data_IF_462550678344
#
_entry.id   IF_462550678344
#
_cell.length_a   1.000
_cell.length_b   1.000
_cell.length_c   1.000
_cell.angle_alpha   90.00
_cell.angle_beta   90.00
_cell.angle_gamma   90.00
#
_symmetry.space_group_name_H-M   'P 1'
#
loop_
_entity.id
_entity.type
_entity.pdbx_description
1 polymer ?
#
# COMPACT_ATOMS: atom_id res chain seq x y z
N UNK A 1 -6.77 22.10 36.93
CA UNK A 1 -7.16 21.55 36.02
C UNK A 1 -6.52 20.26 35.15
N UNK A 2 -7.03 19.02 35.22
CA UNK A 2 -6.32 18.01 34.13
C UNK A 2 -6.23 17.63 33.07
N UNK A 3 -5.37 17.78 32.37
CA UNK A 3 -5.08 18.24 30.71
C UNK A 3 -5.07 16.55 31.08
N UNK A 4 -6.23 15.98 30.66
CA UNK A 4 -6.77 14.61 29.77
C UNK A 4 -6.41 14.16 28.65
N UNK A 5 -5.17 13.01 28.97
CA UNK A 5 -4.12 12.43 28.22
C UNK A 5 -4.98 11.72 27.58
N UNK A 6 -5.50 12.34 26.31
CA UNK A 6 -6.38 11.77 25.11
C UNK A 6 -4.99 10.50 24.53
N UNK A 7 -4.14 9.95 24.86
CA UNK A 7 -3.04 9.10 24.50
C UNK A 7 -3.52 7.67 24.39
N UNK A 8 -4.74 7.23 24.25
CA UNK A 8 -5.03 5.53 24.19
C UNK A 8 -5.44 5.09 22.36
N UNK A 9 -5.87 6.29 21.66
CA UNK A 9 -6.82 6.30 20.58
C UNK A 9 -5.68 6.37 19.14
N UNK A 10 -4.12 6.67 19.05
CA UNK A 10 -3.27 6.83 18.23
C UNK A 10 -3.37 5.52 17.46
N UNK A 11 -2.37 4.45 17.44
CA UNK A 11 -2.74 3.07 17.39
C UNK A 11 -3.64 2.92 16.50
N UNK A 12 -4.96 2.62 17.31
CA UNK A 12 -5.94 2.62 16.43
C UNK A 12 -6.27 3.40 14.96
N UNK A 13 -6.27 4.55 14.69
CA UNK A 13 -6.28 5.36 14.40
C UNK A 13 -5.73 5.18 13.17
N UNK A 14 -4.49 4.77 13.06
CA UNK A 14 -3.15 3.90 12.33
C UNK A 14 -3.66 2.85 11.59
N UNK A 15 -4.00 2.15 12.31
CA UNK A 15 -4.33 0.33 11.61
C UNK A 15 -5.36 0.91 10.82
N UNK A 16 -6.60 1.95 11.60
CA UNK A 16 -7.56 2.06 10.65
C UNK A 16 -7.26 2.96 9.34
N UNK A 17 -5.96 3.80 9.56
CA UNK A 17 -5.87 4.26 7.94
C UNK A 17 -5.36 3.50 7.45
N UNK A 18 -4.67 2.22 7.70
CA UNK A 18 -3.82 1.37 6.72
C UNK A 18 -5.07 0.78 6.18
N UNK A 19 -5.57 0.16 6.79
CA UNK A 19 -6.36 -0.92 6.59
C UNK A 19 -7.29 -0.05 5.27
N UNK A 20 -8.16 1.30 5.66
CA UNK A 20 -8.42 1.98 5.09
C UNK A 20 -7.89 2.24 3.54
N UNK A 21 -6.85 2.91 3.91
CA UNK A 21 -5.87 2.85 2.13
C UNK A 21 -5.65 1.33 1.41
N UNK A 22 -5.90 0.51 2.31
CA UNK A 22 -5.77 -0.97 1.64
C UNK A 22 -6.70 -1.12 1.02
N UNK A 23 -8.79 -1.44 1.69
CA UNK A 23 -9.32 -1.77 0.89
C UNK A 23 -9.90 -0.55 -0.04
N UNK A 24 -9.03 1.13 0.26
CA UNK A 24 -9.27 1.28 -0.96
C UNK A 24 -8.75 1.69 -2.55
N UNK A 25 -7.68 1.11 -1.80
CA UNK A 25 -6.48 0.94 -2.85
C UNK A 25 -6.70 -0.40 -4.03
N UNK A 26 -6.78 -1.44 -3.22
CA UNK A 26 -7.50 -2.46 -3.75
C UNK A 26 -8.83 -2.20 -4.68
N UNK A 27 -9.83 -1.50 -4.05
CA UNK A 27 -10.67 -0.92 -5.21
C UNK A 27 -10.78 -0.64 -6.28
N UNK A 28 -9.77 0.93 -5.82
CA UNK A 28 -9.26 1.73 -6.65
C UNK A 28 -8.04 0.55 -8.26
N UNK A 29 -7.05 0.03 -7.71
CA UNK A 29 -6.62 -1.08 -8.54
C UNK A 29 -7.63 -1.93 -9.47
N UNK A 30 -8.64 -2.31 -8.72
CA UNK A 30 -9.84 -3.13 -9.66
C UNK A 30 -10.17 -2.31 -10.73
N UNK A 31 -10.57 -1.07 -10.68
CA UNK A 31 -11.22 -0.16 -11.24
C UNK A 31 -10.06 0.17 -12.71
N UNK A 32 -9.38 0.35 -12.24
CA UNK A 32 -7.71 0.25 -13.03
C UNK A 32 -7.74 -0.38 -14.25
N UNK A 33 -8.05 -2.29 -13.52
CA UNK A 33 -8.04 -3.44 -14.47
C UNK A 33 -8.71 -2.92 -15.78
N UNK A 34 -9.70 -2.50 -15.41
CA UNK A 34 -11.00 -2.34 -16.21
C UNK A 34 -10.66 -1.56 -17.63
N UNK A 35 -9.91 -0.50 -16.77
CA UNK A 35 -9.46 0.59 -17.88
C UNK A 35 -8.23 -0.11 -18.89
N UNK A 36 -7.18 -0.81 -18.15
CA UNK A 36 -6.11 -1.16 -18.30
C UNK A 36 -6.30 -2.26 -19.05
N UNK A 37 -6.89 -3.05 -19.33
CA UNK A 37 -7.23 -4.41 -19.92
C UNK A 37 -8.65 -4.31 -20.62
N UNK A 38 -9.30 -3.21 -21.24
CA UNK A 38 -10.47 -3.39 -21.54
C UNK A 38 -11.37 -4.37 -21.53
N UNK A 39 -11.72 -5.01 -20.51
CA UNK A 39 -12.43 -6.74 -20.07
C UNK A 39 -12.82 -6.63 -18.53
N UNK A 40 -13.87 -6.37 -18.30
CA UNK A 40 -14.54 -6.61 -16.77
C UNK A 40 -13.63 -7.61 -16.86
N UNK A 41 -12.56 -8.38 -16.19
CA UNK A 41 -12.78 -9.86 -15.60
C UNK A 41 -11.15 -10.17 -14.76
N UNK A 42 -11.39 -10.74 -13.46
CA UNK A 42 -9.80 -11.90 -13.32
C UNK A 42 -9.49 -12.69 -13.77
N UNK A 43 -9.66 -13.04 -15.59
CA UNK A 43 -8.94 -13.46 -16.04
C UNK A 43 -8.04 -12.66 -17.22
N UNK A 44 -8.25 -11.46 -17.25
CA UNK A 44 -7.15 -10.57 -17.68
C UNK A 44 -6.12 -10.57 -16.80
N UNK A 45 -6.51 -10.08 -15.20
CA UNK A 45 -5.23 -10.30 -14.82
C UNK A 45 -4.44 -11.89 -14.42
N UNK A 46 -5.52 -13.00 -15.00
CA UNK A 46 -4.46 -14.14 -15.04
C UNK A 46 -3.30 -14.23 -15.98
N UNK A 47 -3.94 -13.92 -17.17
CA UNK A 47 -3.16 -13.52 -18.35
C UNK A 47 -1.83 -13.14 -18.46
N UNK A 48 -2.22 -11.99 -17.62
CA UNK A 48 -1.08 -10.82 -17.66
C UNK A 48 0.16 -10.79 -16.39
N UNK A 49 -0.44 -11.91 -15.38
CA UNK A 49 0.52 -12.41 -14.49
C UNK A 49 1.10 -13.98 -14.79
N UNK A 50 0.59 -14.38 -16.00
CA UNK A 50 0.84 -16.05 -16.40
C UNK A 50 2.30 -15.24 -17.05
N UNK A 51 2.06 -14.45 -18.39
CA UNK A 51 3.01 -13.92 -19.43
C UNK A 51 4.36 -13.00 -18.26
N UNK A 52 3.84 -12.45 -16.95
CA UNK A 52 5.16 -12.31 -16.13
C UNK A 52 6.21 -13.56 -16.04
N UNK A 53 7.22 -13.88 -16.51
CA UNK A 53 7.56 -14.86 -15.81
C UNK A 53 9.45 -14.37 -14.57
N UNK A 54 8.76 -14.84 -13.90
CA UNK A 54 9.93 -14.57 -12.46
C UNK A 54 10.07 -13.13 -11.79
N UNK A 55 10.68 -13.02 -10.56
CA UNK A 55 11.10 -12.08 -10.09
C UNK A 55 12.14 -10.94 -10.50
N UNK A 56 12.21 -10.58 -12.00
CA UNK A 56 12.88 -9.51 -12.59
C UNK A 56 12.54 -8.11 -12.41
N UNK A 57 13.59 -7.40 -12.53
CA UNK A 57 13.24 -6.07 -12.35
C UNK A 57 12.54 -5.16 -13.93
N UNK A 58 13.24 -6.22 -15.02
CA UNK A 58 12.65 -5.92 -15.92
C UNK A 58 11.40 -6.11 -16.05
N UNK A 59 10.53 -7.69 -15.74
CA UNK A 59 9.45 -7.88 -15.33
C UNK A 59 8.97 -6.90 -14.71
N UNK A 60 9.13 -6.70 -13.84
CA UNK A 60 8.29 -5.83 -12.68
C UNK A 60 8.39 -4.64 -13.39
N UNK A 61 8.89 -4.07 -14.20
CA UNK A 61 9.17 -2.82 -15.17
C UNK A 61 7.93 -2.98 -16.07
N UNK A 62 8.05 -4.23 -16.74
CA UNK A 62 6.80 -4.04 -17.97
C UNK A 62 5.68 -4.51 -16.93
N UNK A 63 5.35 -5.03 -15.81
CA UNK A 63 4.24 -4.89 -15.40
C UNK A 63 3.50 -3.48 -14.89
N UNK A 64 4.63 -2.66 -14.22
CA UNK A 64 4.22 -1.36 -14.16
C UNK A 64 4.02 -0.09 -15.42
N UNK A 65 4.35 -0.40 -16.63
CA UNK A 65 4.08 -0.07 -17.98
C UNK A 65 2.95 -0.21 -18.37
N UNK A 66 2.71 -1.84 -18.14
CA UNK A 66 1.15 -1.98 -18.74
C UNK A 66 0.27 -1.95 -18.26
N UNK A 67 0.31 -1.76 -16.97
CA UNK A 67 -1.29 -1.29 -16.48
C UNK A 67 -1.08 -0.21 -15.46
N UNK A 68 -0.71 0.88 -16.09
CA UNK A 68 -0.29 2.23 -15.75
C UNK A 68 -2.41 2.90 -15.01
N UNK A 69 -3.44 2.35 -15.70
CA UNK A 69 -4.39 2.88 -15.14
C UNK A 69 -4.80 1.94 -13.59
N UNK A 70 -4.26 0.64 -12.91
CA UNK A 70 -4.61 0.10 -12.18
C UNK A 70 -3.53 0.65 -10.78
N UNK A 71 -2.41 1.26 -11.08
CA UNK A 71 -1.23 1.73 -10.08
C UNK A 71 -1.94 2.76 -9.28
N UNK A 72 -2.15 3.53 -10.85
CA UNK A 72 -3.01 5.15 -10.44
C UNK A 72 -4.30 5.09 -10.03
N UNK A 73 -5.14 4.00 -10.27
CA UNK A 73 -6.45 4.05 -9.14
C UNK A 73 -5.86 3.68 -8.39
N UNK A 74 -5.12 2.77 -7.88
CA UNK A 74 -4.52 2.38 -6.57
C UNK A 74 -4.35 3.37 -5.77
N UNK A 75 -3.33 3.80 -6.36
CA UNK A 75 -2.82 5.60 -5.60
C UNK A 75 -4.19 6.42 -5.42
N UNK A 76 -4.95 6.76 -6.34
CA UNK A 76 -5.92 7.65 -6.12
C UNK A 76 -7.09 7.27 -4.99
N UNK A 77 -7.26 6.39 -4.71
CA UNK A 77 -8.11 5.24 -3.84
C UNK A 77 -7.52 5.03 -2.84
N UNK A 78 -6.58 4.63 -2.67
CA UNK A 78 -5.30 4.57 -1.90
C UNK A 78 -5.34 6.00 -0.49
N UNK A 79 -5.53 7.13 -1.37
CA UNK A 79 -5.32 8.38 -1.01
C UNK A 79 -6.69 8.87 -0.28
N UNK A 80 -7.71 8.99 -1.14
CA UNK A 80 -8.86 8.83 -0.67
C UNK A 80 -9.26 8.42 0.67
N UNK A 81 -9.08 7.21 0.67
CA UNK A 81 -9.05 6.15 2.10
C UNK A 81 -8.35 6.65 3.35
N UNK A 82 -7.14 6.97 3.03
CA UNK A 82 -6.46 7.19 3.90
C UNK A 82 -7.20 8.68 4.50
N UNK A 83 -7.27 9.80 3.34
CA UNK A 83 -8.22 11.09 3.85
C UNK A 83 -9.25 10.94 4.28
N UNK A 84 -9.89 9.82 3.81
CA UNK A 84 -11.70 9.80 4.96
C UNK A 84 -11.44 9.29 6.16
N UNK A 85 -10.24 8.56 6.30
CA UNK A 85 -10.02 7.87 7.55
C UNK A 85 -8.89 9.11 8.41
N UNK A 86 -8.08 9.86 8.24
CA UNK A 86 -8.02 11.03 8.66
C UNK A 86 -8.83 12.06 8.55
N UNK A 87 -9.73 13.31 7.74
CA UNK A 87 -10.59 13.54 7.91
C UNK A 87 -11.70 13.18 9.15
N UNK A 88 -11.26 11.85 9.31
CA UNK A 88 -12.57 11.73 9.87
C UNK A 88 -11.87 11.97 12.08
N UNK A 89 -10.51 11.84 12.11
CA UNK A 89 -10.02 12.08 13.19
C UNK A 89 -9.15 12.96 13.30
N UNK A 90 -9.10 13.67 12.59
CA UNK A 90 -7.94 14.81 12.22
C UNK A 90 -7.90 16.10 13.11
N UNK A 91 -7.04 16.56 13.94
CA UNK A 91 -6.45 17.64 14.73
C UNK A 91 -6.05 18.59 14.27
N UNK A 92 -5.75 19.65 13.40
CA UNK A 92 -5.00 20.30 12.88
C UNK A 92 -3.15 20.54 12.38
N UNK A 93 -3.22 19.07 12.53
CA UNK A 93 -1.69 19.12 12.12
C UNK A 93 -1.08 19.71 10.71
N UNK A 94 0.06 20.14 10.28
CA UNK A 94 0.67 20.59 9.03
C UNK A 94 1.19 19.60 8.12
N UNK A 95 0.43 19.77 6.69
CA UNK A 95 0.85 18.41 5.72
C UNK A 95 1.77 18.30 5.11
N UNK A 96 2.73 19.38 5.30
CA UNK A 96 4.38 19.57 4.04
C UNK A 96 4.94 18.00 4.65
N UNK A 97 4.91 17.65 5.61
CA UNK A 97 5.91 16.25 6.87
C UNK A 97 4.96 15.05 6.32
N UNK A 98 4.17 15.44 5.99
CA UNK A 98 3.22 13.67 5.42
C UNK A 98 3.64 13.72 3.87
N UNK A 99 4.03 14.48 3.19
CA UNK A 99 4.48 14.36 1.72
C UNK A 99 5.46 13.08 1.04
N UNK A 100 6.50 13.06 2.00
CA UNK A 100 7.54 12.11 2.23
C UNK A 100 6.76 10.56 2.53
N UNK A 101 5.99 10.69 3.36
CA UNK A 101 5.81 9.42 4.20
C UNK A 101 4.63 9.20 2.82
N UNK A 102 4.22 9.76 2.35
CA UNK A 102 3.02 9.79 1.53
C UNK A 102 3.13 8.89 0.62
N UNK A 103 4.32 9.07 -0.24
CA UNK A 103 5.18 8.91 -1.48
C UNK A 103 5.68 7.20 -1.30
N UNK A 104 6.42 7.27 0.53
CA UNK A 104 6.91 5.75 0.65
C UNK A 104 5.44 4.79 0.89
N UNK A 105 4.60 5.05 1.43
CA UNK A 105 3.60 4.61 1.86
C UNK A 105 2.85 3.88 -0.08
N UNK A 106 2.66 4.74 -0.61
CA UNK A 106 2.59 4.24 -1.77
C UNK A 106 3.23 3.53 -2.77
N UNK A 107 4.29 3.66 -2.97
CA UNK A 107 5.60 2.64 -3.50
C UNK A 107 5.84 1.71 -2.45
N UNK A 108 5.59 1.00 -0.81
CA UNK A 108 5.92 0.36 -0.37
C UNK A 108 4.20 -0.56 -0.77
N UNK A 109 3.15 0.12 -0.71
CA UNK A 109 1.95 -0.52 -1.16
C UNK A 109 2.74 -1.08 -2.61
N UNK A 110 2.74 -0.41 -4.20
CA UNK A 110 2.81 -1.08 -5.45
C UNK A 110 4.01 -2.03 -5.21
N UNK A 111 5.14 -2.33 -4.67
CA UNK A 111 6.15 -2.89 -4.53
C UNK A 111 5.93 -4.52 -3.64
N UNK A 112 5.29 -4.21 -2.76
CA UNK A 112 4.47 -4.99 -2.07
C UNK A 112 3.05 -5.87 -3.05
N UNK A 113 2.64 -5.12 -3.51
CA UNK A 113 1.40 -5.70 -4.37
C UNK A 113 2.36 -6.47 -5.69
N UNK A 114 3.49 -5.82 -6.33
CA UNK A 114 3.82 -6.66 -7.57
C UNK A 114 4.63 -7.81 -7.23
N UNK A 115 5.48 -8.11 -5.90
CA UNK A 115 6.23 -8.92 -4.82
C UNK A 115 4.97 -10.14 -4.72
N UNK A 116 3.93 -10.22 -4.26
CA UNK A 116 3.05 -10.28 -4.10
C UNK A 116 2.49 -11.02 -5.22
N UNK A 117 1.73 -10.44 -6.53
CA UNK A 117 1.59 -10.80 -7.96
C UNK A 117 2.57 -11.59 -8.48
N UNK A 118 4.23 -11.56 -7.93
CA UNK A 118 4.73 -12.62 -8.92
C UNK A 118 5.13 -14.26 -8.40
N UNK A 119 4.69 -14.13 -6.50
CA UNK A 119 4.77 -15.34 -5.79
C UNK A 119 3.62 -15.51 -6.51
N UNK A 120 2.40 -15.35 -6.48
CA UNK A 120 1.16 -15.82 -7.15
C UNK A 120 0.83 -16.01 -8.80
N UNK A 121 1.99 -15.55 -9.58
CA UNK A 121 1.65 -16.34 -10.69
C UNK A 121 2.89 -17.75 -10.58
N UNK A 122 3.15 -17.99 -9.61
CA UNK A 122 4.00 -19.52 -9.18
C UNK A 122 2.76 -20.02 -8.46
N UNK A 123 2.45 -20.07 -7.44
CA UNK A 123 2.09 -20.48 -7.02
C UNK A 123 0.26 -21.18 -7.30
N UNK A 124 -0.09 -20.08 -8.33
CA UNK A 124 -1.29 -20.36 -9.19
C UNK A 124 -1.15 -21.35 -10.59
N UNK A 125 -0.32 -21.73 -11.01
CA UNK A 125 0.15 -22.40 -12.40
C UNK A 125 -0.69 -23.29 -12.12
N UNK A 126 -0.69 -23.90 -11.25
CA UNK A 126 -1.33 -25.37 -10.57
C UNK A 126 -3.18 -25.32 -10.75
N UNK A 127 -3.09 -24.15 -10.03
CA UNK A 127 -5.00 -24.39 -9.67
C UNK A 127 -5.98 -23.67 -11.25
N UNK A 128 -7.36 -24.09 -11.19
CA UNK A 128 -8.19 -24.02 -11.98
C UNK A 128 -8.21 -22.23 -11.91
N UNK A 129 -8.37 -21.64 -13.16
CA UNK A 129 -8.50 -20.07 -13.72
C UNK A 129 -9.09 -19.61 -12.39
N UNK A 130 -10.71 -19.82 -11.90
CA UNK A 130 -11.36 -19.12 -10.97
C UNK A 130 -10.52 -19.25 -9.92
N UNK A 131 -9.73 -20.55 -9.23
CA UNK A 131 -9.20 -20.27 -8.11
C UNK A 131 -7.97 -19.30 -8.24
N UNK A 132 -7.47 -19.64 -8.86
CA UNK A 132 -5.54 -18.23 -9.15
C UNK A 132 -6.03 -17.76 -9.25
N UNK A 133 -7.23 -16.64 -10.50
CA UNK A 133 -7.37 -15.60 -9.80
C UNK A 133 -7.43 -14.73 -8.80
N UNK A 134 -8.13 -15.64 -7.63
CA UNK A 134 -8.55 -15.31 -6.82
C UNK A 134 -7.43 -15.29 -5.29
N UNK A 135 -6.84 -16.47 -5.85
CA UNK A 135 -5.18 -16.53 -5.20
C UNK A 135 -4.71 -15.39 -5.30
N UNK A 136 -4.48 -15.24 -6.74
CA UNK A 136 -3.24 -14.06 -6.78
C UNK A 136 -4.01 -12.14 -6.35
N UNK A 137 -5.64 -12.21 -6.88
CA UNK A 137 -5.67 -11.21 -5.79
C UNK A 137 -5.55 -11.16 -4.47
N UNK A 138 -5.57 -12.20 -3.69
CA UNK A 138 -5.59 -12.36 -1.88
C UNK A 138 -4.33 -11.92 -1.84
N UNK A 139 -3.09 -12.78 -2.80
CA UNK A 139 -1.51 -12.31 -2.26
C UNK A 139 -1.40 -10.92 -2.78
N UNK A 140 -1.41 -10.37 -4.08
CA UNK A 140 -1.26 -8.91 -4.01
C UNK A 140 -2.07 -8.07 -2.97
N UNK A 141 -3.32 -8.20 -2.63
CA UNK A 141 -4.01 -7.42 -0.88
C UNK A 141 -2.93 -7.84 0.13
N UNK A 142 -2.66 -9.06 0.40
CA UNK A 142 -1.74 -9.40 1.54
C UNK A 142 -0.61 -8.49 1.56
N UNK A 143 0.34 -8.70 -0.09
CA UNK A 143 1.21 -7.99 -0.34
C UNK A 143 1.33 -6.43 -0.21
N UNK A 144 0.60 -5.74 -0.36
CA UNK A 144 0.51 -4.12 -0.35
C UNK A 144 0.08 -4.13 1.48
N UNK A 145 -0.44 -5.15 2.20
CA UNK A 145 -0.51 -4.41 3.51
C UNK A 145 0.95 -4.95 3.74
N UNK A 146 1.89 -5.89 3.36
CA UNK A 146 2.91 -6.22 3.74
C UNK A 146 4.30 -5.16 3.70
N UNK A 147 3.93 -4.84 2.52
CA UNK A 147 4.59 -3.68 1.93
C UNK A 147 4.29 -2.56 2.66
N UNK A 148 3.41 -2.06 3.27
CA UNK A 148 3.18 -0.74 3.64
C UNK A 148 3.57 -0.75 5.41
N UNK A 149 3.12 -2.17 5.91
CA UNK A 149 3.54 -2.33 7.22
C UNK A 149 4.91 -2.52 7.53
N UNK A 150 5.93 -2.70 6.60
CA UNK A 150 7.08 -2.96 6.64
C UNK A 150 7.84 -1.48 6.41
N UNK A 151 7.26 -0.68 5.21
CA UNK A 151 7.99 0.93 5.06
C UNK A 151 7.99 1.40 6.92
N UNK A 152 6.67 1.05 7.22
CA UNK A 152 6.33 1.87 8.19
C UNK A 152 7.21 1.51 9.69
N UNK A 153 7.42 0.24 9.28
CA UNK A 153 8.34 -0.03 10.51
C UNK A 153 9.94 0.56 10.19
N UNK A 154 10.22 0.17 9.56
CA UNK A 154 11.27 0.85 8.75
C UNK A 154 11.78 2.15 9.20
N UNK A 155 10.51 3.06 8.81
CA UNK A 155 10.30 4.66 9.24
C UNK A 155 10.14 4.92 10.64
N UNK A 156 9.76 3.99 11.30
CA UNK A 156 9.76 3.99 12.91
C UNK A 156 11.62 3.50 12.89
N UNK A 157 12.32 2.57 13.00
CA UNK A 157 13.74 2.29 12.99
C UNK A 157 14.20 3.33 12.64
N UNK A 158 14.61 4.14 11.49
CA UNK A 158 15.17 5.27 11.05
C UNK A 158 15.13 6.35 12.11
N UNK A 159 13.50 6.55 12.40
CA UNK A 159 13.18 7.84 13.14
C UNK A 159 13.93 7.76 14.32
N UNK A 160 14.31 6.52 15.25
CA UNK A 160 15.13 6.28 16.48
C UNK A 160 16.47 6.39 16.45
N UNK A 161 17.06 5.66 15.69
CA UNK A 161 18.66 6.15 15.45
C UNK A 161 18.67 7.49 15.32
N UNK A 162 17.95 7.98 14.12
CA UNK A 162 18.31 9.53 14.01
C UNK A 162 18.37 10.35 15.53
N UNK A 163 17.14 9.96 16.15
CA UNK A 163 16.94 10.58 17.44
C UNK A 163 18.16 9.97 18.25
N UNK A 164 18.76 8.86 18.40
CA UNK A 164 19.70 8.07 19.11
C UNK A 164 20.73 9.14 19.01
N UNK A 165 20.83 9.72 17.43
CA UNK A 165 22.34 10.49 16.96
C UNK A 165 22.44 12.19 17.31
N UNK A 166 21.12 12.21 18.27
CA UNK A 166 21.35 14.03 18.11
C UNK A 166 20.77 14.73 16.88
N UNK A 167 20.13 14.42 16.18
CA UNK A 167 20.28 14.80 14.56
C UNK A 167 18.43 15.00 14.71
N UNK A 168 18.20 16.17 15.50
CA UNK A 168 16.77 16.53 15.32
C UNK A 168 16.28 17.07 13.53
N UNK A 169 16.11 15.97 13.14
CA UNK A 169 15.35 16.08 12.15
C UNK A 169 13.47 16.27 12.12
N UNK A 170 13.06 17.02 11.58
CA UNK A 170 11.93 17.53 11.55
C UNK A 170 10.74 15.84 11.37
N UNK A 171 11.13 15.12 11.97
CA UNK A 171 10.33 13.74 11.24
C UNK A 171 8.99 14.38 12.57
N UNK A 172 8.02 13.95 11.80
CA UNK A 172 7.09 14.24 12.32
C UNK A 172 6.92 13.49 13.77
N UNK A 173 6.05 14.44 14.73
CA UNK A 173 6.22 14.18 16.28
C UNK A 173 5.21 12.59 16.02
N UNK A 174 4.41 12.27 14.94
CA UNK A 174 4.02 11.14 15.12
C UNK A 174 4.45 9.77 14.81
N UNK A 175 5.55 9.71 14.31
CA UNK A 175 6.15 8.72 14.49
C UNK A 175 7.06 7.90 15.63
N UNK A 176 7.16 8.79 16.32
CA UNK A 176 7.67 9.09 17.59
C UNK A 176 7.12 9.00 19.02
N UNK A 177 5.59 9.33 18.53
CA UNK A 177 4.71 9.02 19.66
C UNK A 177 4.15 7.66 20.12
N UNK A 178 4.76 6.50 20.82
CA UNK A 178 4.52 6.03 21.25
C UNK A 178 4.93 5.91 22.57
#
# INVERSE_FOLDING_TARGET
>A
MARQTRHSGQPAVLLGACGGAIITGSLGMLLGWTLDLNRLGLYALLETCRAARGPDFNTLWLHLTNMPWSYAGMFVFSNVGMLVVKTSYWNGGPMSAGFSDWIGRNAAMVLGMLTGGVIASDVSASFHPKIAAATMLALMVTGMGVGMGSFHLLARMLARCWKDKGVAIGINRFLLRE
#
